data_IF_253915030268
#
_entry.id   IF_253915030268
#
_cell.length_a   1.000
_cell.length_b   1.000
_cell.length_c   1.000
_cell.angle_alpha   90.00
_cell.angle_beta   90.00
_cell.angle_gamma   90.00
#
_symmetry.space_group_name_H-M   'P 1'
#
loop_
_entity.id
_entity.type
_entity.pdbx_description
1 polymer ?
#
# COMPACT_ATOMS: atom_id res chain seq x y z
N UNK A 1 3.94 -6.57 11.09
CA UNK A 1 3.56 -6.58 9.41
C UNK A 1 3.69 -5.24 9.09
N UNK A 2 3.14 -4.39 9.82
CA UNK A 2 3.49 -2.86 9.62
C UNK A 2 4.73 -1.97 9.03
N UNK A 3 5.57 -2.86 9.58
CA UNK A 3 7.37 -2.09 9.21
C UNK A 3 7.54 -2.37 7.90
N UNK A 4 6.47 -3.59 7.51
CA UNK A 4 7.39 -3.49 6.07
C UNK A 4 5.90 -3.19 5.31
N UNK A 5 5.25 -2.46 5.36
CA UNK A 5 4.12 -2.07 5.04
C UNK A 5 4.35 -0.50 5.09
N UNK A 6 5.38 -0.10 6.05
CA UNK A 6 5.74 1.54 6.39
C UNK A 6 6.46 1.73 5.39
N UNK A 7 7.61 0.84 5.08
CA UNK A 7 8.44 0.61 4.12
C UNK A 7 8.29 0.71 2.99
N UNK A 8 7.32 0.30 2.46
CA UNK A 8 6.48 -0.16 1.21
C UNK A 8 6.18 0.83 0.56
N UNK A 9 4.78 1.57 1.67
CA UNK A 9 4.58 3.17 1.59
C UNK A 9 5.48 4.02 1.52
N UNK A 10 6.54 4.04 2.06
CA UNK A 10 7.51 5.17 1.78
C UNK A 10 8.13 5.04 0.27
N UNK A 11 8.32 4.15 -0.11
CA UNK A 11 8.83 3.80 -1.71
C UNK A 11 7.59 4.36 -2.48
N UNK A 12 6.58 4.20 -2.25
CA UNK A 12 5.03 3.95 -3.18
C UNK A 12 4.60 5.78 -3.02
N UNK A 13 5.16 6.11 -1.50
CA UNK A 13 4.78 7.68 -1.75
C UNK A 13 5.35 8.73 -2.93
N UNK A 14 6.35 8.32 -3.73
CA UNK A 14 6.53 8.64 -4.97
C UNK A 14 6.02 8.69 -5.85
N UNK A 15 4.65 7.87 -5.70
CA UNK A 15 4.26 7.01 -7.03
C UNK A 15 2.61 7.82 -6.45
N UNK A 16 1.99 8.57 -6.14
CA UNK A 16 0.64 9.37 -5.18
C UNK A 16 -0.41 8.38 -6.49
N UNK A 17 -0.13 7.85 -7.36
CA UNK A 17 -0.86 6.86 -7.64
C UNK A 17 -1.50 5.61 -7.20
N UNK A 18 -0.38 4.89 -6.32
CA UNK A 18 -0.63 4.10 -5.88
C UNK A 18 -0.90 3.67 -4.17
N UNK A 19 -2.34 3.14 -4.04
CA UNK A 19 -2.96 2.85 -3.06
C UNK A 19 -2.36 1.63 -2.25
N UNK A 20 -1.87 1.71 -1.13
CA UNK A 20 -2.06 0.38 -0.50
C UNK A 20 -3.83 0.12 0.77
N UNK A 21 -4.85 -0.61 0.54
CA UNK A 21 -5.92 -1.13 1.22
C UNK A 21 -6.21 -2.28 2.17
N UNK A 22 -5.97 -1.97 3.05
CA UNK A 22 -6.00 -2.99 3.79
C UNK A 22 -7.55 -3.67 4.10
N UNK A 23 -7.66 -4.61 3.26
CA UNK A 23 -9.36 -5.76 3.30
C UNK A 23 -8.99 -6.23 4.37
N UNK A 24 -9.76 -6.27 5.66
CA UNK A 24 -10.33 -6.93 6.34
C UNK A 24 -10.53 -9.03 6.01
N UNK A 25 -10.12 -9.94 6.65
CA UNK A 25 -10.58 -11.28 6.07
C UNK A 25 -9.66 -11.75 4.80
N UNK A 26 -9.04 -10.81 4.57
CA UNK A 26 -8.19 -11.11 2.73
C UNK A 26 -6.63 -11.08 2.79
N UNK A 27 -6.32 -9.43 3.29
CA UNK A 27 -5.34 -9.19 3.70
C UNK A 27 -4.34 -7.74 2.61
N UNK A 28 -3.55 -7.49 2.12
CA UNK A 28 -3.46 -5.79 1.71
C UNK A 28 -3.75 -5.99 0.24
N UNK A 29 -4.41 -5.13 -0.29
CA UNK A 29 -4.31 -5.06 -1.91
C UNK A 29 -4.11 -3.23 -2.16
N UNK A 30 -3.23 -3.70 -3.31
CA UNK A 30 -2.53 -2.86 -3.91
C UNK A 30 -3.52 -2.00 -4.68
N UNK A 31 -3.51 -0.88 -5.37
CA UNK A 31 -4.42 0.16 -5.87
C UNK A 31 -3.97 1.40 -6.57
N UNK A 32 -3.65 0.69 -7.80
CA UNK A 32 -3.26 2.13 -8.86
C UNK A 32 -4.08 3.11 -9.20
N UNK A 33 -4.30 4.20 -9.10
CA UNK A 33 -4.94 5.07 -9.53
C UNK A 33 -4.55 5.26 -11.19
N UNK A 34 -5.33 5.31 -12.32
CA UNK A 34 -4.99 5.74 -13.60
C UNK A 34 -5.20 7.32 -13.75
#
# INVERSE_FOLDING_TARGET
MDVFISKLRKKLEADASVQIVNIRGVGYKLVMGV
#
